data_IF_884334318241
#
_entry.id   IF_884334318241
#
_cell.length_a   1.000
_cell.length_b   1.000
_cell.length_c   1.000
_cell.angle_alpha   90.00
_cell.angle_beta   90.00
_cell.angle_gamma   90.00
#
_symmetry.space_group_name_H-M   'P 1'
#
loop_
_entity.id
_entity.type
_entity.pdbx_description
1 polymer ?
#
# COMPACT_ATOMS: atom_id res chain seq x y z
N UNK A 1 -20.78 14.93 -17.61
CA UNK A 1 -20.35 13.89 -16.45
C UNK A 1 -19.23 13.15 -16.96
N UNK A 2 -18.12 12.43 -16.10
CA UNK A 2 -16.73 12.33 -16.18
C UNK A 2 -16.97 10.40 -16.48
N UNK A 3 -16.69 10.29 -17.41
CA UNK A 3 -16.50 8.86 -18.02
C UNK A 3 -15.42 7.93 -17.31
N UNK A 4 -15.80 6.58 -17.45
CA UNK A 4 -15.29 6.02 -16.77
C UNK A 4 -13.57 5.63 -17.41
N UNK A 5 -12.48 4.85 -16.98
CA UNK A 5 -11.49 4.55 -17.71
C UNK A 5 -11.38 3.04 -17.14
N UNK A 6 -10.70 3.05 -18.65
CA UNK A 6 -9.51 1.47 -18.46
C UNK A 6 -8.23 1.90 -18.76
N UNK A 7 -6.88 0.78 -18.42
CA UNK A 7 -5.86 0.81 -19.03
C UNK A 7 -5.78 0.29 -20.69
N UNK A 8 -5.15 1.37 -21.32
CA UNK A 8 -4.45 1.36 -23.09
C UNK A 8 -4.02 -0.15 -23.01
N UNK A 9 -3.36 -0.63 -22.48
CA UNK A 9 -3.20 -1.92 -22.55
C UNK A 9 -2.44 -2.82 -21.16
N UNK A 10 -2.45 -3.83 -21.11
CA UNK A 10 -2.00 -4.77 -19.83
C UNK A 10 -0.63 -4.43 -19.82
N UNK A 11 -0.58 -3.98 -18.70
CA UNK A 11 1.05 -4.41 -18.19
C UNK A 11 1.25 -5.34 -16.97
N UNK A 12 2.63 -6.09 -16.76
CA UNK A 12 3.13 -6.93 -15.84
C UNK A 12 3.97 -6.37 -14.95
N UNK A 13 4.15 -6.65 -13.44
CA UNK A 13 4.88 -6.97 -12.29
C UNK A 13 5.57 -7.48 -12.11
N UNK A 14 6.87 -7.38 -11.35
CA UNK A 14 7.63 -9.03 -10.65
C UNK A 14 8.48 -8.37 -9.51
N UNK A 15 7.98 -8.96 -8.10
CA UNK A 15 8.96 -9.02 -7.47
C UNK A 15 8.60 -9.86 -6.28
N UNK A 16 9.07 -9.62 -5.04
CA UNK A 16 9.05 -10.49 -3.60
C UNK A 16 7.72 -10.10 -2.87
N UNK A 17 6.66 -11.27 -2.12
CA UNK A 17 6.15 -10.53 -1.61
C UNK A 17 6.68 -10.12 -0.08
N UNK A 18 6.11 -9.28 0.27
CA UNK A 18 6.85 -9.11 1.90
C UNK A 18 6.45 -9.90 3.19
N UNK A 19 5.39 -10.71 2.61
CA UNK A 19 4.91 -11.44 3.95
C UNK A 19 5.25 -13.10 3.66
N UNK A 20 5.03 -13.32 2.82
CA UNK A 20 5.61 -14.99 1.55
C UNK A 20 7.11 -14.54 1.69
N UNK A 21 7.81 -13.87 1.25
CA UNK A 21 9.03 -14.25 0.24
C UNK A 21 9.03 -15.00 -0.80
N UNK A 22 7.89 -14.83 -0.93
CA UNK A 22 7.51 -15.78 -2.43
C UNK A 22 7.90 -14.49 -3.61
N UNK A 23 8.41 -15.03 -4.96
CA UNK A 23 8.96 -14.77 -6.21
C UNK A 23 7.20 -14.60 -7.19
N UNK A 24 6.27 -13.35 -6.72
CA UNK A 24 5.21 -12.63 -7.37
C UNK A 24 5.09 -11.83 -8.92
N UNK A 25 4.62 -13.01 -9.50
CA UNK A 25 3.80 -11.75 -10.37
C UNK A 25 2.40 -11.16 -10.73
N UNK A 26 2.43 -9.93 -10.91
CA UNK A 26 0.90 -9.38 -11.04
C UNK A 26 0.83 -8.98 -12.43
N UNK A 27 -0.37 -9.19 -12.90
CA UNK A 27 -0.56 -8.45 -13.84
C UNK A 27 -2.06 -7.88 -14.38
N UNK A 28 -1.58 -6.63 -14.79
CA UNK A 28 -3.03 -5.59 -14.88
C UNK A 28 -3.56 -5.65 -16.41
N UNK A 29 -4.92 -5.73 -16.41
CA UNK A 29 -5.41 -5.77 -17.92
C UNK A 29 -6.34 -4.64 -17.46
N UNK A 30 -6.74 -4.59 -19.28
CA UNK A 30 -8.14 -3.43 -19.24
C UNK A 30 -9.03 -4.44 -19.38
N UNK A 31 -10.15 -3.96 -18.52
CA UNK A 31 -11.81 -4.55 -18.32
C UNK A 31 -12.99 -3.75 -18.78
N UNK A 32 -13.83 -4.31 -18.77
CA UNK A 32 -15.34 -3.67 -19.28
C UNK A 32 -15.80 -2.81 -18.20
N UNK A 33 -16.70 -2.05 -19.46
CA UNK A 33 -17.40 -0.77 -18.35
C UNK A 33 -17.91 -1.48 -16.68
N UNK A 34 -18.19 -0.80 -15.73
CA UNK A 34 -18.48 -0.80 -14.90
C UNK A 34 -17.95 -2.53 -14.20
N UNK A 35 -16.72 -2.77 -14.70
CA UNK A 35 -15.92 -4.10 -13.47
C UNK A 35 -15.56 -3.75 -12.54
N UNK A 36 -15.14 -2.34 -12.48
CA UNK A 36 -14.41 -2.02 -11.04
C UNK A 36 -12.96 -2.95 -10.79
N UNK A 37 -12.59 -2.91 -9.69
CA UNK A 37 -11.40 -4.05 -9.71
C UNK A 37 -11.14 -5.25 -8.83
N UNK A 38 -11.37 -6.20 -9.64
CA UNK A 38 -10.88 -8.06 -9.62
C UNK A 38 -9.75 -8.05 -9.28
N UNK A 39 -9.79 -9.21 -9.09
CA UNK A 39 -8.22 -9.60 -8.08
C UNK A 39 -8.74 -11.33 -8.61
N UNK A 40 -8.10 -11.90 -9.48
CA UNK A 40 -7.93 -13.10 -10.12
C UNK A 40 -6.45 -13.93 -9.48
N UNK A 41 -6.55 -14.89 -9.27
CA UNK A 41 -5.66 -15.72 -8.79
C UNK A 41 -5.50 -17.37 -9.60
N UNK A 42 -4.56 -16.68 -10.73
CA UNK A 42 -4.33 -17.72 -11.34
C UNK A 42 -3.23 -18.97 -11.13
N UNK A 43 -2.93 -19.09 -9.78
CA UNK A 43 -2.19 -19.97 -9.06
C UNK A 43 -3.19 -20.89 -8.86
N UNK A 44 -4.66 -20.77 -8.42
CA UNK A 44 -5.45 -21.78 -8.37
C UNK A 44 -5.90 -22.29 -8.90
N UNK A 45 -6.75 -23.51 -8.31
CA UNK A 45 -7.43 -24.38 -9.37
C UNK A 45 -8.95 -23.25 -9.57
N UNK A 46 -9.81 -23.28 -11.07
CA UNK A 46 -10.32 -22.96 -11.24
C UNK A 46 -10.83 -21.19 -10.94
N UNK A 47 -9.34 -20.50 -10.66
CA UNK A 47 -8.89 -19.25 -11.17
C UNK A 47 -9.56 -18.19 -10.44
N UNK A 48 -9.81 -18.51 -9.16
CA UNK A 48 -11.30 -17.76 -8.53
C UNK A 48 -10.95 -16.17 -8.46
N UNK A 49 -11.36 -15.51 -8.57
CA UNK A 49 -11.91 -13.86 -9.03
C UNK A 49 -12.52 -13.55 -7.53
N UNK A 50 -12.08 -12.25 -6.78
CA UNK A 50 -12.65 -11.06 -5.79
C UNK A 50 -12.24 -9.84 -5.93
N UNK A 51 -13.97 -9.62 -5.79
CA UNK A 51 -14.24 -8.09 -6.10
C UNK A 51 -12.97 -7.20 -5.01
N UNK A 52 -11.99 -6.33 -4.68
CA UNK A 52 -11.85 -5.84 -4.54
C UNK A 52 -12.48 -4.32 -3.91
N UNK A 53 -13.41 -4.62 -3.17
CA UNK A 53 -14.31 -3.77 -2.16
C UNK A 53 -14.11 -3.79 -0.26
N UNK A 54 -15.05 -2.61 -0.17
CA UNK A 54 -14.90 -3.23 1.16
C UNK A 54 -15.06 -4.48 2.06
N UNK A 55 -16.42 -4.89 1.47
CA UNK A 55 -16.97 -5.89 1.99
C UNK A 55 -16.54 -7.75 1.97
N UNK A 56 -15.25 -7.38 1.06
CA UNK A 56 -14.03 -8.65 1.13
C UNK A 56 -12.99 -8.18 1.80
N UNK A 57 -13.00 -7.40 2.69
CA UNK A 57 -11.75 -7.01 3.48
C UNK A 57 -12.00 -7.71 4.86
N UNK A 58 -11.30 -8.67 4.83
CA UNK A 58 -10.85 -9.66 6.18
C UNK A 58 -9.84 -9.04 7.37
N UNK A 59 -9.14 -8.71 6.88
CA UNK A 59 -8.01 -8.08 8.12
C UNK A 59 -7.08 -7.05 7.24
N UNK A 60 -6.96 -5.95 8.28
CA UNK A 60 -6.17 -5.16 8.29
C UNK A 60 -4.90 -4.86 8.99
N UNK A 61 -4.23 -5.71 9.56
CA UNK A 61 -3.15 -5.96 10.34
C UNK A 61 -2.14 -5.64 9.72
N UNK A 62 -1.31 -4.60 9.48
CA UNK A 62 -0.07 -4.88 9.07
C UNK A 62 -0.20 -4.90 7.20
N UNK A 63 -1.15 -4.60 7.09
CA UNK A 63 -1.82 -4.74 4.94
C UNK A 63 -3.23 -4.66 4.85
N UNK A 64 -3.62 -4.20 4.08
CA UNK A 64 -5.02 -5.24 3.59
C UNK A 64 -5.06 -6.03 2.92
N UNK A 65 -5.79 -6.83 3.44
CA UNK A 65 -6.37 -8.19 2.87
C UNK A 65 -7.58 -8.30 2.48
N UNK A 66 -7.88 -9.02 1.61
CA UNK A 66 -8.64 -9.47 1.02
C UNK A 66 -9.24 -10.48 0.89
N UNK A 67 -10.57 -11.46 0.65
CA UNK A 67 -10.86 -12.48 0.62
C UNK A 67 -12.02 -12.99 1.08
N UNK A 68 -12.46 -14.07 0.78
CA UNK A 68 -13.63 -15.32 0.17
C UNK A 68 -13.33 -16.72 0.64
N UNK A 69 -13.95 -17.24 1.80
CA UNK A 69 -13.84 -18.43 2.14
C UNK A 69 -11.90 -18.79 2.63
N UNK A 70 -11.68 -19.79 1.51
CA UNK A 70 -10.30 -20.15 2.14
C UNK A 70 -9.26 -18.94 0.86
N UNK A 71 -10.01 -18.40 0.15
CA UNK A 71 -9.04 -17.63 -0.66
C UNK A 71 -8.84 -16.12 0.02
N UNK A 72 -7.62 -15.82 -0.05
CA UNK A 72 -7.15 -14.38 0.21
C UNK A 72 -5.70 -13.72 -0.59
N UNK A 73 -5.87 -12.53 -0.54
CA UNK A 73 -4.71 -11.76 -0.81
C UNK A 73 -4.70 -10.51 -0.31
N UNK A 74 -3.11 -10.17 0.28
CA UNK A 74 -2.83 -9.46 0.98
C UNK A 74 -1.73 -8.64 0.06
N UNK A 75 -1.42 -7.36 0.57
CA UNK A 75 -0.47 -5.66 0.21
C UNK A 75 -0.56 -5.56 -1.27
N UNK A 76 -2.47 -5.10 -1.23
CA UNK A 76 -2.81 -4.57 -2.41
C UNK A 76 -3.07 -3.14 -2.49
N UNK A 77 -2.70 -2.68 -1.17
CA UNK A 77 -2.92 -0.95 -1.00
C UNK A 77 -2.17 -0.17 -1.99
N UNK A 78 -0.88 -0.80 -2.33
CA UNK A 78 -0.26 0.24 -3.07
C UNK A 78 -0.50 0.69 -4.60
N UNK A 79 -0.99 -0.63 -4.85
CA UNK A 79 -1.68 -0.96 -6.18
C UNK A 79 -2.85 -0.57 -6.12
N UNK A 80 -3.49 -0.78 -5.25
CA UNK A 80 -5.24 -0.02 -5.47
C UNK A 80 -5.30 1.36 -5.21
N UNK A 81 -4.12 2.07 -4.62
CA UNK A 81 -4.17 4.11 -4.45
C UNK A 81 -3.53 4.19 -5.37
N UNK A 82 -2.58 3.74 -6.35
CA UNK A 82 -2.21 3.84 -7.60
C UNK A 82 -3.17 3.60 -8.76
N UNK A 83 -3.96 2.80 -9.11
CA UNK A 83 -4.95 2.61 -9.98
C UNK A 83 -6.12 3.88 -9.79
N UNK A 84 -6.70 4.20 -8.52
CA UNK A 84 -7.35 5.06 -8.20
C UNK A 84 -6.98 6.22 -8.10
N UNK A 85 -5.99 6.66 -7.71
CA UNK A 85 -5.16 8.04 -8.36
C UNK A 85 -4.68 8.44 -9.38
N UNK A 86 -4.60 7.39 -10.44
CA UNK A 86 -4.44 7.38 -11.94
C UNK A 86 -5.53 7.56 -12.59
N UNK A 87 -6.55 7.42 -11.79
CA UNK A 87 -8.07 7.33 -12.38
C UNK A 87 -8.50 6.27 -13.53
N UNK A 88 -7.98 4.73 -13.23
CA UNK A 88 -8.58 3.96 -13.42
C UNK A 88 -9.37 3.52 -13.03
N UNK A 89 -10.40 2.79 -13.74
CA UNK A 89 -12.05 2.75 -13.26
C UNK A 89 -12.63 1.45 -13.12
N UNK A 90 -12.02 0.35 -13.83
CA UNK A 90 -12.08 -0.90 -14.36
C UNK A 90 -10.81 -1.46 -14.71
N UNK A 91 -10.18 -2.57 -13.97
CA UNK A 91 -9.40 -3.17 -14.28
C UNK A 91 -9.25 -4.69 -13.78
N UNK A 92 -8.96 -5.69 -14.35
CA UNK A 92 -8.71 -7.11 -14.43
C UNK A 92 -7.60 -7.65 -13.86
N UNK A 93 -6.82 -7.74 -12.25
CA UNK A 93 -5.90 -8.16 -11.90
C UNK A 93 -5.88 -9.59 -11.93
N UNK A 94 -4.86 -10.25 -12.54
CA UNK A 94 -3.80 -11.48 -12.14
C UNK A 94 -3.19 -11.60 -11.02
N UNK A 95 -2.94 -12.42 -10.18
CA UNK A 95 -1.57 -12.69 -9.50
C UNK A 95 -1.75 -14.05 -8.92
N UNK A 96 -0.54 -14.62 -9.01
CA UNK A 96 -0.06 -15.86 -8.85
C UNK A 96 0.41 -16.24 -7.52
N UNK A 97 0.09 -15.56 -6.60
CA UNK A 97 0.23 -15.60 -5.25
C UNK A 97 -0.64 -15.13 -4.09
N UNK A 98 -1.08 -15.60 -3.22
CA UNK A 98 -1.30 -14.80 -2.11
C UNK A 98 -1.54 -13.46 -1.11
N UNK A 99 -0.56 -12.87 -2.16
CA UNK A 99 0.40 -11.33 -1.93
C UNK A 99 0.43 -10.60 -3.18
N UNK A 100 0.45 -9.27 -3.07
CA UNK A 100 0.95 -8.84 -4.33
C UNK A 100 2.06 -8.41 -3.74
N UNK A 101 3.10 -8.27 -5.21
CA UNK A 101 4.80 -7.94 -4.70
C UNK A 101 5.11 -6.77 -4.08
N UNK A 102 5.70 -6.48 -3.52
CA UNK A 102 5.89 -5.28 -2.24
C UNK A 102 6.36 -4.39 -2.92
N UNK A 103 7.87 -4.80 -4.29
CA UNK A 103 8.85 -3.64 -5.56
C UNK A 103 9.53 -3.36 -4.23
N UNK A 104 9.74 -1.83 -4.29
CA UNK A 104 10.49 -1.06 -3.43
C UNK A 104 9.59 -0.79 -2.42
N UNK A 105 8.68 -0.94 -1.81
CA UNK A 105 7.91 -0.19 -1.03
C UNK A 105 6.76 0.63 -1.38
N UNK A 106 6.37 1.30 -2.48
CA UNK A 106 5.88 2.18 -2.47
C UNK A 106 5.10 1.60 -3.57
N UNK A 107 3.92 2.59 -4.51
CA UNK A 107 3.05 2.78 -5.46
C UNK A 107 3.89 3.44 -6.56
N UNK A 108 4.78 3.56 -6.45
CA UNK A 108 5.63 4.31 -7.86
C UNK A 108 5.76 3.69 -9.09
N UNK A 109 5.75 1.98 -8.97
CA UNK A 109 6.16 1.32 -10.08
C UNK A 109 4.97 0.85 -10.86
N UNK A 110 3.65 1.12 -9.97
CA UNK A 110 2.56 0.79 -10.60
C UNK A 110 2.15 2.04 -11.46
N UNK A 111 2.37 3.63 -10.83
CA UNK A 111 1.85 4.97 -11.77
C UNK A 111 2.84 4.63 -13.08
N UNK A 112 4.30 4.31 -12.56
CA UNK A 112 5.20 3.94 -13.74
C UNK A 112 4.84 3.84 -14.82
N UNK A 113 4.13 2.29 -14.65
CA UNK A 113 3.43 1.44 -15.78
C UNK A 113 2.34 1.74 -16.05
N UNK A 114 1.45 2.29 -15.52
CA UNK A 114 -0.06 3.15 -15.70
C UNK A 114 0.66 4.34 -16.63
N UNK A 115 1.08 4.66 -16.63
CA UNK A 115 1.34 5.85 -17.43
C UNK A 115 2.38 5.63 -18.54
N UNK A 116 2.98 4.75 -18.42
CA UNK A 116 3.54 4.44 -20.11
C UNK A 116 2.02 3.47 -21.04
N UNK A 117 1.78 2.69 -20.53
CA UNK A 117 0.30 2.17 -21.14
C UNK A 117 -0.75 2.82 -21.38
N UNK A 118 -1.02 4.13 -20.43
CA UNK A 118 -2.40 4.82 -20.95
C UNK A 118 -3.39 4.60 -20.39
N UNK A 119 -4.51 5.13 -20.48
CA UNK A 119 -5.95 5.28 -20.10
C UNK A 119 -6.97 5.40 -21.90
N UNK A 120 -7.70 4.48 -22.01
CA UNK A 120 -8.90 4.19 -22.34
C UNK A 120 -9.85 4.75 -21.38
N UNK A 121 -10.56 5.80 -22.37
CA UNK A 121 -12.03 5.98 -21.95
C UNK A 121 -13.09 5.20 -22.57
N UNK A 122 -14.22 4.78 -21.53
CA UNK A 122 -15.10 4.37 -21.56
C UNK A 122 -16.23 5.29 -22.02
N UNK A 123 -17.65 4.35 -22.31
CA UNK A 123 -18.57 5.24 -22.53
C UNK A 123 -19.52 5.43 -21.28
N UNK A 124 -19.42 4.66 -20.55
CA UNK A 124 -20.24 4.28 -18.74
C UNK A 124 -19.93 5.95 -18.15
N UNK A 125 -20.97 6.45 -17.81
CA UNK A 125 -20.27 7.66 -16.80
C UNK A 125 -19.76 6.66 -15.58
N UNK A 126 -18.70 7.86 -14.96
CA UNK A 126 -18.47 7.19 -13.50
C UNK A 126 -19.26 7.79 -12.25
N UNK A 127 -19.52 6.76 -11.72
CA UNK A 127 -20.28 6.83 -10.39
C UNK A 127 -19.12 7.81 -9.06
N UNK A 128 -19.83 8.34 -8.70
CA UNK A 128 -19.31 9.37 -7.45
C UNK A 128 -20.16 8.89 -5.99
N UNK A 129 -19.34 8.53 -5.10
CA UNK A 129 -19.63 8.80 -3.43
C UNK A 129 -19.57 10.43 -2.62
N UNK A 130 -20.42 10.87 -2.80
CA UNK A 130 -20.64 12.24 -2.22
C UNK A 130 -20.58 12.07 -0.92
N UNK A 131 -19.79 12.44 -0.06
CA UNK A 131 -19.54 12.85 1.23
C UNK A 131 -20.75 14.11 1.67
N UNK A 132 -22.40 13.62 1.97
CA UNK A 132 -22.46 14.82 2.26
C UNK A 132 -22.63 15.74 4.24
N UNK A 133 -22.29 14.58 5.45
CA UNK A 133 -22.26 15.00 5.98
C UNK A 133 -20.92 14.57 6.68
N UNK A 134 -20.44 15.09 7.91
CA UNK A 134 -19.42 14.09 8.43
C UNK A 134 -19.47 13.23 8.70
N UNK A 135 -18.98 12.20 8.33
CA UNK A 135 -18.39 10.57 9.08
C UNK A 135 -17.33 10.30 9.87
N UNK A 136 -16.89 10.07 10.97
CA UNK A 136 -16.19 10.12 11.61
C UNK A 136 -16.15 9.10 12.79
N UNK A 137 -14.59 8.10 12.03
CA UNK A 137 -14.82 6.98 12.86
C UNK A 137 -13.37 6.90 13.91
N UNK A 138 -13.49 6.14 15.52
CA UNK A 138 -12.38 6.41 16.05
C UNK A 138 -12.21 4.83 16.47
N UNK A 139 -10.90 4.66 16.81
CA UNK A 139 -10.37 3.46 17.86
C UNK A 139 -10.05 3.65 18.74
N UNK A 140 -10.91 3.28 20.10
CA UNK A 140 -11.07 3.95 21.21
C UNK A 140 -9.48 3.28 22.00
N UNK A 141 -8.98 2.28 21.54
CA UNK A 141 -7.79 1.75 22.16
C UNK A 141 -6.72 2.30 22.04
N UNK A 142 -6.22 2.36 20.59
CA UNK A 142 -5.18 3.24 19.56
C UNK A 142 -5.38 4.90 20.15
N UNK A 143 -6.89 5.00 19.90
CA UNK A 143 -6.71 7.11 19.76
C UNK A 143 -7.19 7.28 18.26
N UNK A 144 -6.55 6.02 17.59
CA UNK A 144 -6.79 6.72 15.44
C UNK A 144 -8.18 6.69 15.51
N UNK A 145 -8.11 7.94 14.65
CA UNK A 145 -9.52 8.26 14.01
C UNK A 145 -9.18 8.50 12.33
N UNK A 146 -10.22 8.26 11.83
CA UNK A 146 -10.39 9.11 9.83
C UNK A 146 -12.12 9.57 9.88
N UNK A 147 -11.63 10.83 9.27
CA UNK A 147 -13.02 12.04 9.57
C UNK A 147 -13.11 12.17 7.82
N UNK A 148 -14.24 11.70 7.16
CA UNK A 148 -14.36 12.04 6.16
C UNK A 148 -15.27 13.33 6.39
N UNK A 149 -15.15 14.54 5.16
CA UNK A 149 -15.55 16.10 5.57
C UNK A 149 -16.63 16.37 4.05
N UNK A 150 -17.67 16.75 4.00
CA UNK A 150 -18.11 17.36 2.42
C UNK A 150 -17.07 18.13 2.27
N UNK A 151 -16.16 18.24 0.91
CA UNK A 151 -15.65 19.08 -0.41
C UNK A 151 -16.00 18.86 -1.34
N UNK A 152 -16.06 20.21 -2.10
CA UNK A 152 -15.96 20.21 -3.40
C UNK A 152 -15.27 19.15 -4.26
N UNK A 153 -13.93 18.98 -3.91
CA UNK A 153 -12.85 17.29 -4.38
C UNK A 153 -12.22 16.71 -3.45
N UNK A 154 -11.83 15.92 -4.09
CA UNK A 154 -10.94 15.01 -3.20
C UNK A 154 -9.80 15.47 -2.63
N UNK A 155 -9.52 15.86 -1.14
CA UNK A 155 -7.93 16.01 -0.56
C UNK A 155 -8.19 14.83 0.27
N UNK A 156 -6.77 14.39 1.04
CA UNK A 156 -6.71 13.91 1.94
C UNK A 156 -5.40 14.89 2.80
N UNK A 157 -5.68 14.64 4.38
CA UNK A 157 -4.76 15.06 5.00
C UNK A 157 -4.29 13.66 5.91
N UNK A 158 -3.58 13.68 6.13
CA UNK A 158 -2.85 12.61 7.07
C UNK A 158 -1.73 13.50 8.24
N UNK A 159 -2.26 12.77 9.87
CA UNK A 159 -1.52 13.20 10.52
C UNK A 159 -0.91 11.39 11.12
N UNK A 160 0.79 11.30 11.61
CA UNK A 160 1.01 10.26 11.94
C UNK A 160 1.66 10.88 13.55
N UNK A 161 1.23 10.62 14.65
CA UNK A 161 2.02 9.98 16.05
C UNK A 161 2.51 9.27 16.43
N UNK A 162 3.33 9.03 16.62
CA UNK A 162 4.03 7.62 17.17
C UNK A 162 5.34 7.97 18.44
N UNK A 163 5.32 7.22 19.33
CA UNK A 163 6.15 7.35 20.62
C UNK A 163 7.74 7.26 20.21
N UNK A 164 8.08 8.08 20.04
CA UNK A 164 9.36 7.66 18.97
C UNK A 164 10.25 9.08 18.99
N UNK A 165 11.63 9.06 19.13
CA UNK A 165 12.26 10.39 19.13
C UNK A 165 12.69 10.13 17.36
N UNK A 166 12.17 9.45 16.84
CA UNK A 166 13.17 9.32 15.25
C UNK A 166 11.72 9.90 14.13
N UNK A 167 10.62 9.21 15.00
CA UNK A 167 9.36 9.21 14.41
C UNK A 167 8.45 9.93 15.25
N UNK A 168 8.47 10.83 15.32
CA UNK A 168 7.20 11.27 16.37
C UNK A 168 6.09 12.13 15.14
N UNK A 169 5.56 13.41 15.55
CA UNK A 169 4.70 13.94 15.02
C UNK A 169 5.21 13.96 13.08
N UNK A 170 4.38 13.30 12.33
CA UNK A 170 4.72 14.09 10.94
C UNK A 170 3.15 14.37 10.04
N UNK A 171 3.25 15.17 9.51
CA UNK A 171 2.12 15.40 8.82
C UNK A 171 2.17 15.39 7.23
N UNK A 172 0.88 14.95 6.17
CA UNK A 172 1.63 14.98 4.48
C UNK A 172 -0.25 15.08 4.34
N UNK A 173 -0.23 16.12 3.59
CA UNK A 173 -1.85 16.67 2.61
C UNK A 173 -1.46 16.45 0.86
N UNK A 174 -2.54 15.82 0.48
CA UNK A 174 -2.73 16.16 -1.08
C UNK A 174 -4.28 16.69 -0.72
N UNK A 175 -3.75 17.48 -1.89
CA UNK A 175 -4.86 18.62 -2.00
C UNK A 175 -5.55 18.05 -3.56
N UNK A 176 -5.08 17.98 -4.63
CA UNK A 176 -5.65 17.13 -5.49
C UNK A 176 -4.81 15.70 -5.79
N UNK A 177 -6.00 14.96 -6.29
CA UNK A 177 -5.66 13.22 -6.65
C UNK A 177 -4.29 13.70 -7.75
N UNK A 178 -4.70 14.44 -8.73
CA UNK A 178 -3.25 14.46 -9.82
C UNK A 178 -1.82 14.59 -9.40
N UNK A 179 -1.72 15.33 -8.06
CA UNK A 179 -0.11 15.40 -7.37
C UNK A 179 0.02 13.97 -6.75
N UNK A 180 -0.57 12.95 -6.49
CA UNK A 180 -0.20 11.64 -6.24
C UNK A 180 1.02 10.95 -6.87
N UNK A 181 0.94 11.08 -8.31
CA UNK A 181 2.12 10.83 -8.79
C UNK A 181 3.78 11.02 -8.52
N UNK A 182 3.67 12.82 -8.22
CA UNK A 182 4.81 13.40 -7.96
C UNK A 182 4.80 13.53 -6.05
N UNK A 183 4.18 13.54 -5.88
CA UNK A 183 4.07 13.98 -4.33
C UNK A 183 3.83 12.52 -3.33
N UNK A 184 3.20 11.69 -3.77
CA UNK A 184 2.78 10.09 -2.71
C UNK A 184 3.23 9.52 -3.10
N UNK A 185 3.38 8.74 -4.38
CA UNK A 185 3.37 7.58 -5.26
C UNK A 185 5.21 6.96 -4.58
N UNK A 186 5.80 7.62 -4.62
CA UNK A 186 7.53 7.61 -3.77
C UNK A 186 7.35 6.97 -2.79
N UNK A 187 6.63 7.59 -1.94
CA UNK A 187 6.84 6.79 -0.61
C UNK A 187 6.62 5.72 -0.03
N UNK A 188 7.62 5.07 0.46
CA UNK A 188 7.71 3.73 0.85
C UNK A 188 7.28 3.32 2.45
N UNK A 189 6.47 2.38 2.34
CA UNK A 189 6.62 1.90 3.92
C UNK A 189 7.32 1.77 4.76
N UNK A 190 6.73 1.47 6.02
CA UNK A 190 8.18 1.71 6.88
C UNK A 190 7.87 0.66 8.29
N UNK A 191 8.78 0.26 8.68
CA UNK A 191 8.69 -0.64 10.43
C UNK A 191 9.59 -0.29 11.02
N UNK A 192 9.18 -0.67 12.29
CA UNK A 192 10.44 0.11 13.73
C UNK A 192 11.24 -1.46 14.15
N UNK A 193 12.58 -1.15 14.46
CA UNK A 193 13.54 -1.93 14.55
C UNK A 193 13.09 -2.97 16.05
N UNK A 194 11.77 -2.12 16.69
CA UNK A 194 11.37 -2.61 18.36
C UNK A 194 10.54 -3.95 17.37
N UNK A 195 10.05 -3.76 16.05
CA UNK A 195 8.96 -4.88 15.97
C UNK A 195 9.40 -6.02 15.12
N UNK A 196 10.07 -5.86 14.69
CA UNK A 196 11.19 -7.02 13.54
C UNK A 196 10.89 -8.40 14.39
N UNK A 197 11.70 -8.38 15.62
CA UNK A 197 11.24 -9.72 15.76
C UNK A 197 10.13 -10.61 16.20
N UNK A 198 9.13 -9.81 16.62
CA UNK A 198 7.66 -10.67 16.85
C UNK A 198 7.36 -10.40 15.35
N UNK A 199 7.86 -9.63 14.27
CA UNK A 199 6.73 -9.42 12.99
C UNK A 199 7.82 -10.97 12.35
N UNK A 200 9.06 -11.72 12.88
CA UNK A 200 9.73 -12.53 12.24
C UNK A 200 8.93 -13.85 12.67
N UNK A 201 8.97 -13.93 14.17
CA UNK A 201 8.35 -14.98 14.78
C UNK A 201 6.72 -15.28 14.39
N UNK A 202 6.29 -14.17 13.67
CA UNK A 202 4.94 -14.65 13.44
C UNK A 202 4.54 -15.07 12.10
N UNK A 203 5.84 -15.47 11.20
CA UNK A 203 6.02 -15.43 9.88
C UNK A 203 6.03 -14.10 8.35
N UNK A 204 5.73 -13.09 9.46
CA UNK A 204 5.60 -12.18 8.35
C UNK A 204 6.81 -11.76 7.89
N UNK A 205 7.14 -10.28 7.03
CA UNK A 205 7.87 -9.98 6.56
C UNK A 205 9.46 -10.59 6.16
N UNK A 206 9.19 -11.80 5.82
CA UNK A 206 10.05 -12.54 5.19
C UNK A 206 11.51 -12.44 3.87
N UNK A 207 10.39 -12.15 3.10
CA UNK A 207 10.85 -10.74 1.86
C UNK A 207 11.27 -9.40 2.32
N UNK A 208 10.55 -8.64 3.50
CA UNK A 208 11.47 -7.55 3.79
C UNK A 208 12.87 -7.30 4.17
N UNK A 209 13.51 -6.05 3.38
CA UNK A 209 14.36 -5.90 3.05
C UNK A 209 14.94 -3.94 3.39
N UNK A 210 16.40 -3.92 3.35
CA UNK A 210 16.19 -2.11 3.25
C UNK A 210 16.15 -1.35 2.47
N UNK A 211 15.70 -1.96 0.84
CA UNK A 211 15.12 -1.54 -0.22
C UNK A 211 13.95 -1.50 -0.43
N UNK A 212 13.34 -2.08 -0.05
CA UNK A 212 11.61 -2.17 0.30
C UNK A 212 11.14 -1.64 1.32
N UNK A 213 11.53 -1.41 2.46
CA UNK A 213 11.25 -0.46 3.28
C UNK A 213 12.25 0.38 4.12
N UNK A 214 11.11 1.65 4.82
CA UNK A 214 12.16 2.24 5.68
C UNK A 214 11.88 1.66 6.75
N UNK A 215 13.54 1.19 7.65
CA UNK A 215 13.81 0.75 8.75
C UNK A 215 14.08 1.80 9.96
N UNK A 216 13.31 1.97 11.07
CA UNK A 216 13.48 3.26 11.66
C UNK A 216 13.91 1.86 13.17
N UNK A 217 15.21 3.03 13.64
CA UNK A 217 15.99 2.21 14.89
C UNK A 217 15.71 3.55 15.81
N UNK A 218 15.02 3.51 16.57
CA UNK A 218 14.30 4.53 17.42
C UNK A 218 14.70 4.20 18.82
N UNK A 219 15.24 2.99 19.54
CA UNK A 219 15.54 2.57 20.59
C UNK A 219 16.88 1.76 20.73
N UNK A 220 17.69 1.91 21.47
CA UNK A 220 18.93 1.28 21.45
C UNK A 220 18.73 0.13 22.00
N UNK A 221 19.16 -0.70 21.06
CA UNK A 221 19.35 -2.25 21.56
C UNK A 221 21.14 -2.73 21.24
N UNK A 222 21.35 -3.65 21.80
CA UNK A 222 22.71 -4.35 21.56
C UNK A 222 23.27 -4.51 20.15
N UNK A 223 24.72 -4.67 19.83
CA UNK A 223 24.96 -4.72 18.76
C UNK A 223 24.66 -6.31 18.50
N UNK A 224 24.41 -7.70 19.63
CA UNK A 224 24.66 -8.88 19.00
C UNK A 224 22.95 -8.55 18.83
N UNK A 225 21.91 -8.01 19.44
CA UNK A 225 20.45 -7.98 18.97
C UNK A 225 20.14 -7.40 17.83
N UNK A 226 21.17 -6.26 17.15
CA UNK A 226 20.76 -6.27 15.94
C UNK A 226 21.69 -7.22 14.84
N UNK A 227 22.65 -8.20 15.42
CA UNK A 227 23.20 -9.16 14.11
C UNK A 227 22.44 -9.78 14.10
N UNK A 228 21.60 -10.60 15.33
CA UNK A 228 20.41 -11.51 15.00
C UNK A 228 19.71 -10.83 14.19
N UNK A 229 18.80 -9.91 14.18
CA UNK A 229 17.73 -9.61 13.34
C UNK A 229 18.23 -9.72 12.08
N UNK A 230 19.34 -9.39 11.53
CA UNK A 230 19.92 -8.76 10.63
C UNK A 230 20.56 -10.60 10.08
N UNK A 231 20.54 -11.36 10.37
CA UNK A 231 20.62 -12.56 10.14
C UNK A 231 19.42 -13.53 10.06
N UNK A 232 18.24 -13.05 10.75
CA UNK A 232 17.23 -13.39 10.54
C UNK A 232 16.38 -13.02 9.57
N UNK A 233 16.92 -11.88 8.44
CA UNK A 233 16.30 -10.91 7.42
C UNK A 233 17.01 -11.34 6.66
N UNK A 234 18.39 -12.17 6.61
CA UNK A 234 19.00 -12.63 5.70
C UNK A 234 19.93 -10.95 5.04
N UNK A 235 19.90 -10.05 5.96
CA UNK A 235 20.84 -9.17 5.33
C UNK A 235 22.53 -8.67 6.18
N UNK A 236 23.04 -7.84 5.14
CA UNK A 236 24.21 -7.53 6.11
C UNK A 236 24.44 -7.04 7.66
N UNK A 237 25.27 -7.09 8.31
CA UNK A 237 25.14 -6.87 9.48
C UNK A 237 25.82 -5.11 9.67
N UNK A 238 25.29 -4.46 10.19
CA UNK A 238 25.38 -2.93 10.37
C UNK A 238 26.31 -2.44 11.81
N UNK A 239 26.90 -1.78 11.73
CA UNK A 239 27.01 -0.88 13.16
C UNK A 239 26.53 0.31 13.48
N UNK A 240 25.45 0.47 14.33
CA UNK A 240 24.14 1.32 14.18
C UNK A 240 24.60 2.02 15.04
N UNK A 241 24.97 3.20 15.31
CA UNK A 241 25.42 3.65 16.67
C UNK A 241 24.49 5.03 17.02
N UNK A 242 23.73 5.44 16.32
CA UNK A 242 22.69 6.54 16.49
C UNK A 242 21.53 5.95 16.00
N UNK A 243 19.85 7.04 16.42
CA UNK A 243 19.17 6.68 16.30
C UNK A 243 18.57 7.14 15.03
N UNK A 244 17.53 6.81 14.19
CA UNK A 244 17.68 7.05 12.80
C UNK A 244 16.65 6.00 11.76
N UNK A 245 17.11 6.58 10.73
CA UNK A 245 16.34 5.44 9.85
C UNK A 245 17.88 5.08 9.09
N UNK A 246 17.50 3.65 9.39
CA UNK A 246 18.26 2.32 8.11
C UNK A 246 17.82 2.02 6.58
N UNK A 247 18.88 2.73 5.99
CA UNK A 247 17.77 2.82 4.60
C UNK A 247 19.02 2.34 3.81
N UNK A 248 19.48 1.50 2.70
CA UNK A 248 20.08 2.03 1.86
C UNK A 248 20.45 3.04 0.94
N UNK A 249 19.38 3.60 0.71
CA UNK A 249 18.80 4.77 -0.08
C UNK A 249 18.06 6.01 1.00
N UNK A 250 18.55 7.48 0.96
CA UNK A 250 17.76 8.50 1.57
C UNK A 250 16.38 8.18 1.56
N UNK A 251 16.05 9.31 2.57
CA UNK A 251 14.16 9.29 2.09
C UNK A 251 14.16 10.32 0.96
N UNK A 252 13.05 9.76 0.46
CA UNK A 252 12.43 10.79 -0.73
C UNK A 252 11.86 11.58 -0.60
N UNK A 253 11.38 11.84 0.85
CA UNK A 253 10.65 13.18 1.53
C UNK A 253 11.12 13.45 2.57
N UNK A 254 11.06 14.19 3.43
CA UNK A 254 11.38 14.27 5.32
C UNK A 254 10.33 13.57 5.78
N UNK A 255 9.04 13.72 5.10
CA UNK A 255 7.53 13.45 5.64
C UNK A 255 7.33 11.96 4.98
N UNK A 256 8.14 10.89 4.17
CA UNK A 256 8.02 9.60 4.00
C UNK A 256 7.12 9.16 4.39
N UNK A 257 7.33 8.71 5.95
CA UNK A 257 6.25 8.12 6.70
C UNK A 257 5.13 8.15 6.55
N UNK A 258 4.91 9.68 6.52
CA UNK A 258 3.46 10.26 6.79
C UNK A 258 2.63 9.91 5.23
N UNK A 259 3.61 10.44 4.32
CA UNK A 259 3.04 10.16 3.04
C UNK A 259 2.40 9.00 2.65
N UNK A 260 3.35 8.60 3.32
CA UNK A 260 3.23 6.62 3.43
C UNK A 260 1.71 6.39 3.56
N UNK A 261 1.56 6.53 4.55
CA UNK A 261 -0.29 6.55 5.25
C UNK A 261 -0.92 7.04 4.57
N UNK A 262 -0.82 8.25 3.61
CA UNK A 262 -1.75 9.11 2.82
C UNK A 262 -2.16 8.45 2.23
N UNK A 263 -1.03 7.05 1.31
CA UNK A 263 -1.37 6.56 0.32
C UNK A 263 -2.06 5.19 0.61
N UNK A 264 -1.98 4.92 2.16
CA UNK A 264 -3.54 3.58 2.95
C UNK A 264 -4.81 4.39 3.12
N UNK A 265 -4.54 5.45 3.48
CA UNK A 265 -6.06 5.58 3.44
C UNK A 265 -6.73 5.97 1.57
N UNK A 266 -5.76 6.57 1.14
CA UNK A 266 -6.54 6.37 -0.11
C UNK A 266 -6.88 4.74 -0.87
N UNK A 267 -6.13 3.65 -0.80
CA UNK A 267 -6.81 2.25 -0.67
C UNK A 267 -8.21 2.31 0.07
N UNK A 268 -8.07 2.81 1.69
CA UNK A 268 -9.24 2.52 2.45
C UNK A 268 -10.51 3.17 1.42
N UNK A 269 -10.01 4.27 1.18
CA UNK A 269 -11.52 5.16 1.00
C UNK A 269 -11.84 4.41 -0.12
N UNK A 270 -10.91 4.22 -1.23
CA UNK A 270 -11.84 3.32 -2.89
C UNK A 270 -12.25 2.08 -2.02
N UNK A 271 -11.82 0.94 -1.54
CA UNK A 271 -12.28 0.06 -1.07
C UNK A 271 -13.82 0.18 -0.18
N UNK A 272 -14.24 1.66 0.32
CA UNK A 272 -15.55 1.91 1.08
C UNK A 272 -16.34 2.71 0.32
N UNK A 273 -17.19 1.39 -0.23
CA UNK A 273 -18.60 1.78 -0.20
C UNK A 273 -19.65 2.94 0.07
#
# INVERSE_FOLDING_TARGET
MQKQNTLAASFSLQGKGLHSGLNIEVSFNPAPENHGYKIKRVDLPEQPVIDAVAENVINTQRGTVIGRKDIQISTIEHAMAALYAMGVDNCLIEVNAPEFPILDGSARHYVEEIQKVGLQEQNAARDYYIVKHKVEVKDEETGASIMLLPDDHFCVNTLISFNSPVLNNQFATMNDVKDFPTEIAASRTFVFVRELEMLLQNNLIKGGDLDNAIVIYDQKVSQEALDKLADMMNVPHQNIQELGYINNEPLVFDNEPARHKLLDVICLLYTSD
#
